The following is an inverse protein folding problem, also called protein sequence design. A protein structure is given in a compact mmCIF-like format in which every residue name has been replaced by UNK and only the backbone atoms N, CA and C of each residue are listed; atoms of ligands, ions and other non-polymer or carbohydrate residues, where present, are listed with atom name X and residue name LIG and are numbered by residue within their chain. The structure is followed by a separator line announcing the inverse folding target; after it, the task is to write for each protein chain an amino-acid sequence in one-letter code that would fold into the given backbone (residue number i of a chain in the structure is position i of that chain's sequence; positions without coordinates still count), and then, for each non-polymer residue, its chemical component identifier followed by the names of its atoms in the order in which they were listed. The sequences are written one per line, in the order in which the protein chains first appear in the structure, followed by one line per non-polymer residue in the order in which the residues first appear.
data_IF_094389386631
#
_entry.id   IF_094389386631
#
_cell.length_a   1.000
_cell.length_b   1.000
_cell.length_c   1.000
_cell.angle_alpha   90.00
_cell.angle_beta   90.00
_cell.angle_gamma   90.00
#
_symmetry.space_group_name_H-M   'P 1'
#
loop_
_entity.id
_entity.type
_entity.pdbx_description
1 polymer ?
#
# COMPACT_ATOMS: atom_id res chain seq x y z
N UNK A 1 -3.24 9.34 11.81
CA UNK A 1 -1.54 9.73 12.23
C UNK A 1 -0.87 9.24 10.62
N UNK A 2 -0.52 10.45 10.48
CA UNK A 2 0.33 10.55 8.44
C UNK A 2 1.21 9.34 8.38
N UNK A 3 1.58 8.44 9.65
CA UNK A 3 2.46 7.11 8.97
C UNK A 3 1.92 6.13 8.22
N UNK A 4 0.36 5.78 9.16
CA UNK A 4 -0.55 4.64 8.74
C UNK A 4 -1.27 5.58 7.61
N UNK A 5 -1.32 6.64 7.16
CA UNK A 5 -2.27 7.00 6.07
C UNK A 5 -2.52 6.35 4.71
N UNK A 6 -3.53 6.45 3.95
CA UNK A 6 -3.78 5.70 2.63
C UNK A 6 -4.97 6.34 2.31
N UNK A 7 -4.09 7.48 0.81
CA UNK A 7 -4.83 7.94 -0.13
C UNK A 7 -6.05 6.95 -0.67
N UNK A 8 -7.24 7.31 -1.19
CA UNK A 8 -8.05 7.29 -1.90
C UNK A 8 -7.75 5.97 -3.26
N UNK A 9 -6.47 7.14 -4.05
CA UNK A 9 -6.34 6.53 -4.99
C UNK A 9 -5.01 4.74 -5.03
N UNK A 10 -4.63 5.33 -3.70
CA UNK A 10 -3.62 4.58 -3.18
C UNK A 10 -4.18 2.93 -3.05
N UNK A 11 -5.35 3.24 -2.14
CA UNK A 11 -6.56 2.56 -1.68
C UNK A 11 -7.21 1.58 -3.13
N UNK A 12 -7.47 2.31 -3.87
CA UNK A 12 -8.18 1.58 -5.33
C UNK A 12 -7.15 0.76 -5.85
N UNK A 13 -6.04 1.17 -6.19
CA UNK A 13 -4.81 0.40 -6.59
C UNK A 13 -4.41 -0.76 -5.94
N UNK A 14 -4.37 -0.83 -4.48
CA UNK A 14 -4.57 -1.52 -3.31
C UNK A 14 -5.15 -3.14 -3.85
N UNK A 15 -6.61 -2.58 -3.80
CA UNK A 15 -7.59 -3.52 -4.06
C UNK A 15 -7.66 -4.04 -6.15
N UNK A 16 -7.03 -3.17 -6.84
CA UNK A 16 -6.90 -3.74 -7.73
C UNK A 16 -5.91 -4.82 -8.19
N UNK A 17 -4.74 -4.73 -7.48
CA UNK A 17 -4.16 -5.83 -7.08
C UNK A 17 -4.40 -6.70 -6.90
N UNK A 18 -4.89 -6.97 -5.66
CA UNK A 18 -5.70 -7.94 -4.75
C UNK A 18 -6.56 -9.15 -5.68
N UNK A 19 -7.08 -8.24 -6.68
CA UNK A 19 -8.02 -8.61 -7.41
C UNK A 19 -7.31 -9.60 -8.49
N UNK A 20 -6.28 -9.02 -9.18
CA UNK A 20 -5.30 -9.92 -10.27
C UNK A 20 -4.08 -10.41 -9.49
N UNK A 21 -4.31 -10.56 -8.32
CA UNK A 21 -3.45 -11.67 -7.54
C UNK A 21 -3.03 -13.27 -8.00
N UNK A 22 -2.07 -13.39 -7.87
CA UNK A 22 -1.88 -15.14 -8.08
C UNK A 22 -1.61 -16.13 -6.85
N UNK A 23 -1.71 -14.98 -5.72
CA UNK A 23 -1.93 -16.07 -4.53
C UNK A 23 -2.96 -15.94 -3.57
N UNK A 24 -3.29 -17.27 -3.08
CA UNK A 24 -4.46 -17.20 -1.90
C UNK A 24 -4.60 -16.93 -0.70
N UNK A 25 -3.61 -16.30 -0.31
CA UNK A 25 -3.98 -15.70 1.18
C UNK A 25 -2.32 -14.93 1.47
N UNK A 26 -2.26 -13.34 1.91
CA UNK A 26 -1.07 -12.64 2.36
C UNK A 26 -1.54 -11.83 3.44
N UNK A 27 -0.59 -11.46 4.39
CA UNK A 27 -1.23 -10.42 5.18
C UNK A 27 0.31 -9.27 5.03
N UNK A 28 0.00 -8.30 4.55
CA UNK A 28 0.48 -6.67 4.36
C UNK A 28 -0.73 -5.24 4.73
N UNK A 29 0.61 -4.72 4.67
CA UNK A 29 0.62 -3.29 5.12
C UNK A 29 0.23 -2.12 3.99
N UNK A 30 -1.69 -2.30 3.63
CA UNK A 30 -2.01 -1.14 2.75
C UNK A 30 -2.00 0.26 3.18
N UNK A 31 -0.59 1.07 2.84
CA UNK A 31 -0.74 2.21 3.73
C UNK A 31 0.22 3.28 1.96
N UNK A 32 -0.21 4.20 2.15
CA UNK A 32 0.26 5.18 1.18
C UNK A 32 1.99 5.04 1.23
N UNK A 33 2.96 5.56 0.42
CA UNK A 33 3.97 5.67 0.69
C UNK A 33 4.64 6.72 1.80
N UNK A 34 3.93 6.34 2.79
CA UNK A 34 4.31 7.75 3.60
C UNK A 34 6.02 7.90 4.22
N UNK A 35 6.64 9.60 4.44
CA UNK A 35 7.65 9.55 4.69
C UNK A 35 8.06 8.73 6.32
N UNK A 36 7.00 9.20 6.91
CA UNK A 36 6.72 9.03 8.42
C UNK A 36 6.47 7.16 8.72
N UNK A 37 6.08 6.28 7.90
CA UNK A 37 5.69 4.91 7.94
C UNK A 37 6.37 4.06 8.98
N UNK A 38 6.03 3.30 9.84
CA UNK A 38 7.19 2.61 10.91
C UNK A 38 6.84 1.44 10.04
N UNK A 39 6.19 0.51 9.51
CA UNK A 39 5.90 -0.63 8.73
C UNK A 39 6.46 -0.61 7.35
N UNK A 40 6.85 -1.71 7.04
CA UNK A 40 7.71 -2.10 5.50
C UNK A 40 6.55 -2.46 5.03
N UNK A 41 6.48 -1.47 3.47
CA UNK A 41 5.12 -1.59 2.48
C UNK A 41 6.06 -2.93 1.54
N UNK A 42 7.12 -3.39 1.94
CA UNK A 42 8.17 -3.97 0.71
C UNK A 42 7.34 -5.19 0.29
N UNK A 43 6.86 -5.99 1.59
CA UNK A 43 6.29 -7.26 1.18
C UNK A 43 4.94 -6.94 0.33
N UNK A 44 4.40 -5.41 0.15
CA UNK A 44 2.84 -6.01 -0.40
C UNK A 44 3.67 -5.49 -1.97
N UNK A 45 4.81 -4.56 -1.85
CA UNK A 45 5.17 -4.55 -3.58
C UNK A 45 5.97 -6.13 -4.13
N UNK A 46 6.07 -6.93 -3.00
CA UNK A 46 6.87 -7.95 -3.65
C UNK A 46 5.43 -9.05 -4.13
N UNK A 47 5.09 -9.09 -3.50
CA UNK A 47 3.35 -10.46 -3.66
C UNK A 47 2.85 -9.58 -4.24
N UNK A 48 2.25 -8.20 -4.26
CA UNK A 48 0.74 -7.93 -5.15
C UNK A 48 1.38 -7.02 -6.26
N UNK A 49 2.59 -6.38 -6.28
CA UNK A 49 2.89 -5.45 -7.24
C UNK A 49 2.59 -4.20 -7.05
N UNK A 50 1.72 -3.97 -5.48
CA UNK A 50 1.76 -2.62 -4.93
C UNK A 50 2.53 -1.59 -5.03
N UNK A 51 2.48 -0.30 -5.78
CA UNK A 51 3.37 0.35 -5.59
C UNK A 51 2.45 2.00 -5.79
N UNK A 52 2.31 2.17 -4.58
CA UNK A 52 1.45 3.38 -4.22
C UNK A 52 2.21 4.88 -4.43
N UNK A 53 1.75 6.29 -4.55
CA UNK A 53 1.78 6.83 -5.18
C UNK A 53 1.91 8.29 -4.10
N UNK A 54 1.16 8.15 -3.09
CA UNK A 54 0.84 9.11 -2.93
C UNK A 54 1.61 9.58 -1.36
N UNK A 55 1.76 10.48 -0.64
CA UNK A 55 2.46 10.81 0.68
C UNK A 55 1.51 11.45 1.71
N UNK A 56 1.38 11.11 2.55
CA UNK A 56 0.51 11.89 3.98
C UNK A 56 1.27 13.40 3.88
N UNK A 57 1.90 13.82 3.39
CA UNK A 57 2.85 15.33 3.85
C UNK A 57 2.49 15.77 2.40
N UNK A 58 2.53 15.75 1.66
CA UNK A 58 1.68 16.51 0.51
C UNK A 58 0.14 16.45 0.33
N UNK A 59 -0.62 15.84 1.33
CA UNK A 59 -1.85 15.93 1.03
C UNK A 59 -2.50 16.70 2.36
#
# INVERSE_FOLDING_TARGET
GQAMWLSYRDCAHLFERCLEAEYDYEIVYGISDNDRKYYSIERARDVLGYDPQDNSVEF
#
